data_IF_209553453568
#
_entry.id   IF_209553453568
#
_cell.length_a   1.000
_cell.length_b   1.000
_cell.length_c   1.000
_cell.angle_alpha   90.00
_cell.angle_beta   90.00
_cell.angle_gamma   90.00
#
_symmetry.space_group_name_H-M   'P 1'
#
loop_
_entity.id
_entity.type
_entity.pdbx_description
1 polymer ?
#
# COMPACT_ATOMS: atom_id res chain seq x y z
N UNK A 1 -10.19 -19.96 2.21
CA UNK A 1 -8.59 -20.16 2.45
C UNK A 1 -8.38 -19.63 4.04
N UNK A 2 -8.01 -19.93 5.43
CA UNK A 2 -6.89 -18.76 5.95
C UNK A 2 -6.04 -18.37 5.82
N UNK A 3 -5.34 -17.11 5.82
CA UNK A 3 -3.84 -16.89 5.89
C UNK A 3 -3.58 -16.61 7.11
N UNK A 4 -2.53 -17.10 6.98
CA UNK A 4 -1.19 -16.68 8.46
C UNK A 4 -1.45 -15.61 9.48
N UNK A 5 -1.79 -14.58 8.46
CA UNK A 5 -2.26 -13.20 9.05
C UNK A 5 -3.53 -12.75 9.30
N UNK A 6 -4.39 -13.77 9.04
CA UNK A 6 -5.95 -13.99 9.63
C UNK A 6 -6.54 -13.21 10.91
N UNK A 7 -6.97 -12.33 10.89
CA UNK A 7 -7.76 -11.23 12.19
C UNK A 7 -6.62 -10.46 12.72
N UNK A 8 -5.75 -10.29 11.67
CA UNK A 8 -4.62 -9.06 11.67
C UNK A 8 -5.24 -7.69 11.06
N UNK A 9 -5.22 -6.64 11.54
CA UNK A 9 -5.58 -5.29 11.38
C UNK A 9 -4.01 -4.48 11.37
N UNK A 10 -4.01 -4.12 10.02
CA UNK A 10 -3.31 -3.05 10.07
C UNK A 10 -2.68 -1.83 9.59
N UNK A 11 -2.62 -0.67 10.19
CA UNK A 11 -2.85 0.36 9.71
C UNK A 11 -1.58 0.89 9.25
N UNK A 12 -1.51 1.29 7.98
CA UNK A 12 -0.45 1.78 6.84
C UNK A 12 -0.58 3.39 6.57
N UNK A 13 0.60 3.88 7.15
CA UNK A 13 0.54 5.38 7.09
C UNK A 13 1.82 6.23 6.61
N UNK A 14 2.83 5.04 5.99
CA UNK A 14 3.83 5.34 5.14
C UNK A 14 3.62 6.15 3.85
N UNK A 15 4.63 6.83 3.14
CA UNK A 15 3.99 7.19 1.76
C UNK A 15 5.32 6.40 0.94
N UNK A 16 4.96 6.59 -0.30
CA UNK A 16 6.05 5.67 -1.52
C UNK A 16 6.18 4.45 -1.11
N UNK A 17 6.82 3.99 -1.70
CA UNK A 17 7.07 2.10 -2.21
C UNK A 17 7.07 1.24 -0.92
N UNK A 18 8.31 1.64 -0.09
CA UNK A 18 9.02 0.67 0.97
C UNK A 18 8.24 0.07 1.78
N UNK A 19 7.29 0.54 1.92
CA UNK A 19 6.36 0.18 3.33
C UNK A 19 5.39 -0.33 2.81
N UNK A 20 4.50 0.54 1.73
CA UNK A 20 3.09 -0.53 1.36
C UNK A 20 3.60 -1.41 0.34
N UNK A 21 4.63 -1.88 -0.42
CA UNK A 21 4.99 -3.08 -1.00
C UNK A 21 5.21 -3.95 0.47
N UNK A 22 5.92 -4.14 1.24
CA UNK A 22 5.70 -5.05 2.37
C UNK A 22 4.73 -5.01 2.90
N UNK A 23 3.71 -4.18 3.13
CA UNK A 23 2.20 -4.21 3.26
C UNK A 23 1.51 -5.01 2.65
N UNK A 24 1.64 -5.13 0.75
CA UNK A 24 1.13 -5.90 0.39
C UNK A 24 1.23 -7.60 0.70
N UNK A 25 2.58 -7.65 1.13
CA UNK A 25 2.75 -9.13 1.01
C UNK A 25 1.82 -9.34 2.68
N UNK A 26 1.75 -8.72 3.45
CA UNK A 26 0.48 -8.89 4.39
C UNK A 26 -0.70 -8.81 4.19
N UNK A 27 -1.22 -8.39 3.26
CA UNK A 27 -2.37 -8.31 3.14
C UNK A 27 -2.82 -10.07 1.93
N UNK A 28 -1.56 -10.30 1.36
CA UNK A 28 -1.48 -11.74 0.50
C UNK A 28 -1.45 -12.73 1.76
N UNK A 29 -0.98 -12.44 2.80
CA UNK A 29 -0.94 -13.68 3.85
C UNK A 29 -2.33 -13.49 4.56
N UNK A 30 -3.31 -12.60 4.45
CA UNK A 30 -4.65 -13.12 5.19
C UNK A 30 -4.71 -11.78 6.04
N UNK A 31 -4.02 -10.31 6.19
CA UNK A 31 -4.69 -9.36 7.00
C UNK A 31 -5.26 -8.31 6.12
N UNK A 32 -6.47 -7.67 7.33
CA UNK A 32 -6.45 -6.64 6.80
C UNK A 32 -6.02 -5.08 6.50
N UNK A 33 -4.83 -4.94 5.33
CA UNK A 33 -4.64 -3.27 5.45
C UNK A 33 -5.73 -2.41 5.50
N UNK A 34 -5.58 -1.40 5.92
CA UNK A 34 -6.27 -0.27 5.76
C UNK A 34 -5.00 1.29 5.20
N UNK A 35 -4.99 1.54 4.30
CA UNK A 35 -4.08 2.14 4.15
C UNK A 35 -4.93 4.09 4.56
N UNK A 36 -3.65 4.34 5.43
CA UNK A 36 -3.98 5.96 5.35
C UNK A 36 -3.48 6.77 4.74
N UNK A 37 -4.11 7.83 3.67
CA UNK A 37 -3.46 8.54 2.92
C UNK A 37 -4.11 10.29 3.39
N UNK A 38 -3.58 11.26 2.95
CA UNK A 38 -3.69 12.48 2.83
C UNK A 38 -5.25 12.26 2.13
N UNK A 39 -5.94 13.91 1.77
CA UNK A 39 -7.22 13.95 1.07
C UNK A 39 -7.17 13.62 -0.59
N UNK A 40 -5.56 14.28 -0.39
CA UNK A 40 -4.92 14.65 -2.36
C UNK A 40 -4.77 12.82 -2.43
N UNK A 41 -4.51 12.00 -2.05
CA UNK A 41 -3.87 10.40 -2.19
C UNK A 41 -2.00 10.98 -1.57
N UNK A 42 -1.93 9.36 -1.52
CA UNK A 42 -0.40 9.61 -1.11
C UNK A 42 0.04 10.09 -2.86
N UNK A 43 1.24 10.52 -2.56
CA UNK A 43 2.09 11.20 -3.93
C UNK A 43 2.31 10.20 -5.18
N UNK A 44 2.60 8.94 -4.51
CA UNK A 44 2.34 7.83 -5.75
C UNK A 44 1.67 7.67 -6.30
N UNK A 45 0.22 7.46 -5.98
CA UNK A 45 -0.51 7.68 -6.89
C UNK A 45 -0.38 8.15 -8.17
N UNK A 46 0.43 9.55 -8.02
CA UNK A 46 0.65 10.36 -8.74
C UNK A 46 2.37 9.93 -9.84
N UNK A 47 2.36 9.18 -9.33
CA UNK A 47 3.98 8.78 -10.23
C UNK A 47 4.18 8.86 -11.91
N UNK A 48 2.98 8.55 -12.53
CA UNK A 48 2.71 7.99 -13.63
C UNK A 48 2.64 9.31 -14.26
N UNK A 49 2.17 10.71 -13.21
CA UNK A 49 2.66 12.12 -14.13
C UNK A 49 4.12 12.83 -14.12
N UNK A 50 5.17 12.02 -13.54
CA UNK A 50 6.51 12.24 -13.33
C UNK A 50 6.94 12.08 -14.93
N UNK A 51 7.98 13.81 -15.09
CA UNK A 51 8.66 13.57 -16.83
C UNK A 51 9.98 12.17 -16.50
N UNK A 52 9.92 11.58 -17.46
CA UNK A 52 10.08 10.83 -17.02
C UNK A 52 10.29 9.28 -17.03
N UNK A 53 9.33 9.27 -16.28
CA UNK A 53 8.43 7.62 -15.70
C UNK A 53 7.47 7.06 -17.12
N UNK A 54 7.65 6.00 -16.86
CA UNK A 54 6.61 4.90 -17.62
C UNK A 54 4.97 5.36 -17.47
N UNK A 55 4.01 5.52 -18.51
CA UNK A 55 2.86 5.11 -18.38
C UNK A 55 2.07 4.34 -17.86
N UNK A 56 1.50 4.41 -16.58
CA UNK A 56 1.04 3.15 -15.79
C UNK A 56 -0.22 2.47 -16.44
#
# INVERSE_FOLDING_TARGET
MAGILDGIKVIEVASMAAAPNATVILADLGAEVIKIEPLSGDPWRFGHMTPGLPPS
#
